data_IF_210121264094
#
_entry.id   IF_210121264094
#
_cell.length_a   1.000
_cell.length_b   1.000
_cell.length_c   1.000
_cell.angle_alpha   90.00
_cell.angle_beta   90.00
_cell.angle_gamma   90.00
#
_symmetry.space_group_name_H-M   'P 1'
#
loop_
_entity.id
_entity.type
_entity.pdbx_description
1 polymer ?
#
# COMPACT_ATOMS: atom_id res chain seq x y z
N UNK A 1 4.47 5.85 -3.72
CA UNK A 1 4.89 7.12 -3.36
C UNK A 1 5.62 7.40 -2.07
N UNK A 2 6.80 7.12 -1.68
CA UNK A 2 7.55 8.00 -0.70
C UNK A 2 7.55 9.60 -0.62
N UNK A 3 7.77 9.70 1.41
CA UNK A 3 7.82 11.10 1.51
C UNK A 3 9.54 11.46 0.93
N UNK A 4 9.73 12.35 0.60
CA UNK A 4 10.25 13.39 -0.34
C UNK A 4 10.66 12.88 -1.74
N UNK A 5 10.24 12.42 -2.07
CA UNK A 5 9.95 12.27 -3.51
C UNK A 5 9.38 12.79 -4.68
N UNK A 6 9.82 13.61 -5.23
CA UNK A 6 8.49 14.28 -6.33
C UNK A 6 8.31 13.19 -7.46
N UNK A 7 7.28 13.67 -7.86
CA UNK A 7 6.31 12.03 -8.15
C UNK A 7 6.94 11.30 -9.94
N UNK A 8 7.60 10.14 -10.00
CA UNK A 8 7.58 9.38 -10.78
C UNK A 8 7.40 9.38 -12.09
N UNK A 9 7.73 9.22 -13.08
CA UNK A 9 6.85 9.36 -14.72
C UNK A 9 5.58 8.15 -14.41
N UNK A 10 5.75 7.34 -13.84
CA UNK A 10 4.67 6.41 -13.90
C UNK A 10 3.26 6.90 -13.56
N UNK A 11 4.15 7.64 -12.48
CA UNK A 11 2.70 8.54 -11.65
C UNK A 11 1.90 9.36 -12.53
N UNK A 12 2.60 9.92 -13.06
CA UNK A 12 1.86 10.79 -13.74
C UNK A 12 1.03 10.65 -15.11
N UNK A 13 1.15 9.01 -15.23
CA UNK A 13 0.33 8.59 -16.81
C UNK A 13 -0.82 8.05 -16.18
N UNK A 14 -1.09 7.63 -14.64
CA UNK A 14 -2.20 7.39 -14.07
C UNK A 14 -3.42 8.14 -13.73
N UNK A 15 -4.32 7.99 -13.81
CA UNK A 15 -5.67 8.51 -14.26
C UNK A 15 -7.05 7.49 -13.15
N UNK A 16 -7.66 8.14 -12.16
CA UNK A 16 -6.85 9.27 -11.70
C UNK A 16 -5.92 9.06 -10.91
N UNK A 17 -5.50 10.48 -10.80
CA UNK A 17 -3.94 10.57 -10.12
C UNK A 17 -3.64 9.63 -8.68
N UNK A 18 -3.28 9.47 -8.48
CA UNK A 18 -3.06 8.28 -6.69
C UNK A 18 -2.57 9.76 -5.82
N UNK A 19 -3.65 9.36 -5.20
CA UNK A 19 -3.57 10.46 -3.60
C UNK A 19 -2.38 10.27 -2.75
N UNK A 20 -1.78 11.50 -2.50
CA UNK A 20 -0.56 11.72 -2.10
C UNK A 20 -0.85 11.28 -0.33
N UNK A 21 -0.48 10.28 0.01
CA UNK A 21 -0.62 9.50 0.84
C UNK A 21 0.39 10.41 2.40
N UNK A 22 1.23 11.23 2.21
CA UNK A 22 2.17 11.84 3.03
C UNK A 22 1.71 13.06 3.70
N UNK A 23 0.08 13.57 3.22
CA UNK A 23 -0.80 14.66 2.86
C UNK A 23 -1.50 14.22 4.35
N UNK A 24 -1.42 14.83 5.68
CA UNK A 24 -2.46 14.18 6.58
C UNK A 24 -3.70 14.32 6.60
N UNK A 25 -4.34 15.95 5.57
CA UNK A 25 -5.40 15.85 5.41
C UNK A 25 -6.18 14.97 4.29
N UNK A 26 -5.16 14.43 3.66
CA UNK A 26 -5.56 13.07 2.64
C UNK A 26 -6.11 11.94 3.44
N UNK A 27 -4.93 11.95 4.39
CA UNK A 27 -5.20 10.61 5.40
C UNK A 27 -6.10 10.54 6.27
N UNK A 28 -6.87 11.94 6.68
CA UNK A 28 -8.02 11.99 7.68
C UNK A 28 -9.09 11.10 7.79
N UNK A 29 -9.57 10.80 6.14
CA UNK A 29 -10.75 10.21 6.05
C UNK A 29 -10.36 8.25 6.50
N UNK A 30 -9.20 8.24 6.29
CA UNK A 30 -9.24 6.77 6.65
C UNK A 30 -8.60 6.15 8.21
N UNK A 31 -9.07 7.59 9.24
CA UNK A 31 -8.77 7.35 10.35
C UNK A 31 -9.91 7.16 11.18
N UNK A 32 -11.39 7.18 10.72
CA UNK A 32 -12.54 6.60 10.89
C UNK A 32 -12.41 5.19 10.21
N UNK A 33 -13.45 4.12 11.52
CA UNK A 33 -13.83 2.76 10.93
C UNK A 33 -14.10 2.79 9.36
N UNK A 34 -14.90 3.46 9.06
CA UNK A 34 -15.80 3.63 7.45
C UNK A 34 -14.81 3.74 6.82
N UNK A 35 -13.64 4.45 7.06
CA UNK A 35 -12.60 5.00 6.30
C UNK A 35 -11.54 3.77 5.76
N UNK A 36 -11.19 3.12 7.03
CA UNK A 36 -10.31 1.85 6.88
C UNK A 36 -11.11 1.03 6.54
N UNK A 37 -12.11 0.54 6.49
CA UNK A 37 -12.97 -0.59 6.19
C UNK A 37 -12.99 -0.39 4.24
N UNK A 38 -13.56 1.26 4.00
CA UNK A 38 -13.35 1.14 2.57
C UNK A 38 -11.73 1.16 1.89
N UNK A 39 -10.83 1.52 2.83
CA UNK A 39 -9.64 1.42 2.02
C UNK A 39 -9.24 -0.04 1.55
N UNK A 40 -9.64 -0.65 2.80
CA UNK A 40 -9.15 -2.71 2.80
C UNK A 40 -10.30 -3.06 2.19
N UNK A 41 -11.26 -2.37 1.11
CA UNK A 41 -12.07 -3.16 0.39
C UNK A 41 -11.63 -2.31 -1.10
N UNK A 42 -10.95 -1.49 -1.10
CA UNK A 42 -10.47 -1.03 -2.24
C UNK A 42 -9.06 -1.55 -2.68
N UNK A 43 -8.11 -1.82 -0.87
CA UNK A 43 -7.71 -2.72 -1.51
C UNK A 43 -7.34 -3.99 -1.78
N UNK A 44 -8.57 -4.91 -1.45
CA UNK A 44 -8.58 -6.18 -1.72
C UNK A 44 -9.06 -6.68 -2.86
N UNK A 45 -10.00 -5.22 -3.62
CA UNK A 45 -10.69 -5.25 -4.86
C UNK A 45 -9.89 -4.82 -6.12
N UNK A 46 -9.31 -4.19 -5.91
CA UNK A 46 -8.56 -2.95 -6.72
C UNK A 46 -9.83 -1.73 -6.96
N UNK A 47 -9.69 -0.80 -7.51
CA UNK A 47 -10.41 0.14 -8.23
C UNK A 47 -10.56 0.04 -9.59
N UNK A 48 -11.63 -0.10 -10.34
CA UNK A 48 -11.79 -0.24 -11.61
C UNK A 48 -11.59 0.65 -12.55
N UNK A 49 -10.85 0.96 -13.78
CA UNK A 49 -9.94 2.20 -14.71
C UNK A 49 -9.35 2.92 -13.36
N UNK A 50 -7.93 2.53 -12.49
CA UNK A 50 -7.09 3.39 -11.25
C UNK A 50 -5.89 3.22 -11.64
N UNK A 51 -5.76 1.85 -12.39
CA UNK A 51 -4.25 1.74 -12.01
C UNK A 51 -4.02 0.76 -10.74
N UNK A 52 -5.35 1.21 -10.08
CA UNK A 52 -5.21 0.16 -8.75
C UNK A 52 -5.46 -1.10 -9.07
N UNK A 53 -4.08 -2.34 -8.43
CA UNK A 53 -4.56 -3.50 -8.32
C UNK A 53 -5.16 -4.27 -7.46
N UNK A 54 -5.92 -5.16 -7.97
CA UNK A 54 -6.87 -6.20 -6.52
C UNK A 54 -5.65 -7.16 -6.31
N UNK A 55 -5.50 -7.15 -4.69
CA UNK A 55 -4.54 -7.99 -3.87
C UNK A 55 -5.32 -9.20 -3.05
N UNK A 56 -6.85 -9.07 -2.95
CA UNK A 56 -7.22 -9.88 -2.28
C UNK A 56 -7.29 -11.82 -3.08
N UNK A 57 -6.98 -12.00 -4.46
CA UNK A 57 -6.59 -12.96 -4.81
C UNK A 57 -4.84 -13.71 -4.39
N UNK A 58 -4.25 -12.56 -4.27
CA UNK A 58 -2.70 -12.91 -3.51
C UNK A 58 -2.10 -13.34 -2.40
N UNK A 59 -2.93 -12.00 -1.47
CA UNK A 59 -2.91 -11.95 0.08
C UNK A 59 -3.57 -11.96 0.98
N UNK A 60 -3.59 -12.44 1.59
CA UNK A 60 -4.53 -12.79 2.94
C UNK A 60 -5.08 -11.32 3.56
N UNK A 61 -6.17 -11.09 4.80
CA UNK A 61 -6.77 -9.87 4.96
C UNK A 61 -6.35 -9.60 5.99
N UNK A 62 -5.13 -9.89 6.69
CA UNK A 62 -3.87 -9.70 8.05
C UNK A 62 -3.07 -8.36 6.94
N UNK A 63 -2.67 -9.00 5.68
CA UNK A 63 -2.01 -8.32 5.21
C UNK A 63 -2.19 -6.94 4.74
N UNK A 64 -3.55 -7.21 4.22
CA UNK A 64 -4.23 -5.89 3.93
C UNK A 64 -4.70 -4.99 4.69
N UNK A 65 -4.98 -5.41 6.00
CA UNK A 65 -5.20 -4.48 7.30
C UNK A 65 -3.20 -3.99 7.68
N UNK A 66 -2.56 -4.51 7.77
CA UNK A 66 -0.97 -4.10 7.82
C UNK A 66 -1.21 -2.85 6.64
N UNK A 67 -1.41 -3.18 5.25
CA UNK A 67 -1.28 -1.89 4.63
C UNK A 67 -2.06 -0.45 4.73
N UNK A 68 -3.01 -0.76 5.58
CA UNK A 68 -4.42 0.27 5.86
C UNK A 68 -3.75 0.84 7.12
N UNK A 69 -3.18 0.32 7.72
CA UNK A 69 -2.52 0.75 8.94
C UNK A 69 -1.25 1.28 8.72
N UNK A 70 -0.35 1.28 7.65
CA UNK A 70 0.81 1.91 7.59
C UNK A 70 0.44 3.28 6.62
N UNK A 71 -0.74 2.98 5.46
CA UNK A 71 -1.34 4.08 5.22
C UNK A 71 -1.71 5.19 6.41
N UNK A 72 -2.72 4.74 7.23
CA UNK A 72 -2.80 5.54 8.87
C UNK A 72 -1.65 6.37 9.00
N UNK A 73 -0.80 5.45 9.06
CA UNK A 73 0.91 6.16 9.79
C UNK A 73 1.82 7.13 8.83
N UNK A 74 1.44 7.17 7.68
CA UNK A 74 2.11 7.67 6.89
C UNK A 74 2.61 9.47 7.16
N UNK A 75 1.43 9.79 7.35
CA UNK A 75 1.89 11.38 7.96
C UNK A 75 2.42 11.38 9.06
N UNK A 76 2.26 11.04 10.05
CA UNK A 76 3.18 11.05 11.62
C UNK A 76 4.66 10.00 11.00
N UNK A 77 5.33 9.61 10.07
CA UNK A 77 6.28 9.45 9.82
C UNK A 77 7.30 10.13 9.72
N UNK A 78 8.48 9.87 10.25
CA UNK A 78 9.42 10.97 9.60
C UNK A 78 10.39 9.50 8.67
N UNK A 79 11.53 10.25 7.93
CA UNK A 79 12.38 9.59 7.09
C UNK A 79 13.00 8.30 7.73
N UNK A 80 13.59 8.43 8.93
CA UNK A 80 13.80 6.88 9.36
C UNK A 80 12.91 5.83 9.75
N UNK A 81 12.14 6.04 9.89
CA UNK A 81 10.84 5.35 10.47
C UNK A 81 10.10 5.12 9.23
N UNK A 82 10.27 5.95 8.20
CA UNK A 82 9.66 5.17 7.03
C UNK A 82 10.85 4.29 6.15
N UNK A 83 12.03 4.31 6.09
CA UNK A 83 12.82 3.40 5.88
C UNK A 83 12.36 2.48 6.67
N UNK A 84 12.68 2.18 7.85
CA UNK A 84 12.63 0.88 8.59
C UNK A 84 11.33 0.38 8.54
N UNK A 85 10.12 0.81 8.08
CA UNK A 85 8.61 -0.17 8.23
C UNK A 85 9.14 -0.27 6.66
N UNK A 86 9.54 0.16 5.44
CA UNK A 86 9.51 -0.03 4.08
C UNK A 86 10.41 -1.13 3.84
N UNK A 87 11.53 -1.21 4.58
CA UNK A 87 12.64 -2.22 4.10
C UNK A 87 12.45 -3.34 4.73
N UNK A 88 11.82 -3.21 6.03
CA UNK A 88 10.79 -4.67 6.91
C UNK A 88 9.38 -5.31 5.45
N UNK A 89 8.85 -4.70 5.14
CA UNK A 89 7.72 -4.67 4.20
C UNK A 89 8.29 -5.39 2.76
N UNK A 90 9.68 -4.82 2.31
CA UNK A 90 10.43 -5.71 1.46
C UNK A 90 10.83 -6.60 1.84
N UNK A 91 11.44 -7.18 2.61
CA UNK A 91 12.35 -8.02 2.88
C UNK A 91 11.35 -8.95 2.98
N UNK A 92 9.71 -9.01 3.51
CA UNK A 92 8.52 -9.61 4.12
C UNK A 92 8.11 -10.11 2.55
N UNK A 93 8.31 -9.30 1.36
CA UNK A 93 7.73 -9.43 0.30
C UNK A 93 8.56 -10.22 -1.15
N UNK A 94 10.13 -10.29 -0.56
CA UNK A 94 11.39 -10.64 -1.33
C UNK A 94 11.36 -12.51 -0.66
N UNK A 95 11.32 -12.22 1.08
CA UNK A 95 11.33 -14.10 1.40
C UNK A 95 9.95 -14.81 0.86
N UNK A 96 8.70 -14.24 0.42
CA UNK A 96 7.80 -14.75 0.66
C UNK A 96 7.84 -15.32 -1.03
N UNK A 97 8.43 -14.49 -1.94
CA UNK A 97 8.86 -14.91 -3.43
C UNK A 97 9.62 -15.94 -4.12
N UNK A 98 10.19 -16.74 -2.90
CA UNK A 98 11.15 -18.06 -2.98
C UNK A 98 10.19 -18.82 -2.55
N UNK A 99 9.27 -19.10 -2.00
CA UNK A 99 8.22 -20.04 -1.68
C UNK A 99 7.82 -20.95 -2.82
N UNK A 100 8.19 -20.60 -3.74
CA UNK A 100 6.99 -20.92 -5.33
C UNK A 100 7.95 -21.46 -6.46
N UNK A 101 8.70 -22.57 -6.06
CA UNK A 101 9.36 -23.94 -7.03
C UNK A 101 10.08 -25.43 -6.14
N UNK A 102 8.88 -25.72 -6.15
CA UNK A 102 9.15 -27.20 -5.82
C UNK A 102 7.66 -28.22 -6.06
N UNK A 103 7.29 -28.93 -6.86
CA UNK A 103 6.60 -30.17 -7.01
C UNK A 103 7.32 -31.16 -8.70
N UNK A 104 7.63 -31.52 -9.13
CA UNK A 104 8.07 -32.55 -10.30
C UNK A 104 6.99 -32.91 -11.08
N UNK A 105 6.76 -33.02 -11.85
CA UNK A 105 7.08 -34.25 -13.21
C UNK A 105 7.32 -33.17 -14.14
#
# INVERSE_FOLDING_TARGET
MSPGVESTDFSESLYPKPPNFTNAQVVDRYKTDAGAQQSFWAIKHGIMASGMPAWGASHDDDRMWAMVAFIRSLPELNENQYTMLTTRLDDDMMDMSEGGAGMQH
#
